data_IF_311611316860
#
_entry.id   IF_311611316860
#
_cell.length_a   1.000
_cell.length_b   1.000
_cell.length_c   1.000
_cell.angle_alpha   90.00
_cell.angle_beta   90.00
_cell.angle_gamma   90.00
#
_symmetry.space_group_name_H-M   'P 1'
#
loop_
_entity.id
_entity.type
_entity.pdbx_description
1 polymer ?
#
# COMPACT_ATOMS: atom_id res chain seq x y z
N UNK A 1 0.81 -61.01 -14.42
CA UNK A 1 0.08 -60.03 -14.05
C UNK A 1 1.00 -58.18 -13.86
N UNK A 2 1.00 -57.17 -14.57
CA UNK A 2 1.69 -56.48 -15.29
C UNK A 2 2.17 -55.87 -13.96
N UNK A 3 3.19 -55.61 -13.64
CA UNK A 3 3.24 -54.51 -12.62
C UNK A 3 2.99 -53.17 -12.45
N UNK A 4 2.21 -52.38 -11.91
CA UNK A 4 1.17 -51.28 -11.39
C UNK A 4 1.99 -50.38 -11.36
N UNK A 5 3.30 -49.99 -12.58
CA UNK A 5 3.68 -48.58 -11.96
C UNK A 5 2.99 -47.54 -11.34
N UNK A 6 3.37 -47.78 -10.24
CA UNK A 6 2.32 -46.18 -10.05
C UNK A 6 3.24 -45.41 -9.95
N UNK A 7 2.73 -44.33 -10.89
CA UNK A 7 3.28 -43.33 -11.50
C UNK A 7 3.53 -42.61 -10.29
N UNK A 8 3.73 -41.84 -9.73
CA UNK A 8 3.81 -40.85 -8.27
C UNK A 8 3.35 -39.94 -9.03
N UNK A 9 2.54 -39.06 -9.21
CA UNK A 9 2.03 -37.77 -9.69
C UNK A 9 2.69 -36.80 -9.12
N UNK A 10 3.64 -35.96 -9.57
CA UNK A 10 4.16 -34.80 -8.74
C UNK A 10 3.89 -34.02 -8.06
N UNK A 11 4.01 -34.07 -6.39
CA UNK A 11 3.15 -33.21 -5.45
C UNK A 11 2.83 -31.85 -6.57
N UNK A 12 1.54 -31.16 -7.10
CA UNK A 12 1.62 -29.77 -7.86
C UNK A 12 1.60 -28.95 -7.26
N UNK A 13 1.30 -29.61 -5.96
CA UNK A 13 0.61 -27.87 -4.50
C UNK A 13 1.83 -27.90 -3.56
N UNK A 14 2.45 -26.87 -3.29
CA UNK A 14 2.68 -26.93 -1.57
C UNK A 14 1.58 -26.19 -0.69
N UNK A 15 1.49 -26.38 0.47
CA UNK A 15 0.92 -25.67 1.24
C UNK A 15 1.76 -25.45 2.67
N UNK A 16 1.99 -23.94 3.02
CA UNK A 16 2.46 -23.68 3.80
C UNK A 16 1.69 -22.83 4.93
N UNK A 17 1.29 -23.59 6.17
CA UNK A 17 1.10 -22.94 7.11
C UNK A 17 1.43 -21.09 7.62
N UNK A 18 0.58 -20.29 7.68
CA UNK A 18 1.16 -19.23 8.14
C UNK A 18 0.27 -18.86 9.62
N UNK A 19 0.96 -18.54 10.18
CA UNK A 19 0.39 -18.15 11.63
C UNK A 19 0.86 -16.49 11.93
N UNK A 20 -0.37 -16.27 11.77
CA UNK A 20 -0.58 -14.62 12.81
C UNK A 20 -0.85 -14.66 14.00
N UNK A 21 0.12 -13.71 14.69
CA UNK A 21 -0.28 -13.58 15.97
C UNK A 21 -0.05 -12.16 16.72
N UNK A 22 -1.30 -11.93 16.95
CA UNK A 22 -1.63 -10.26 17.73
C UNK A 22 -0.93 -10.34 18.94
N UNK A 23 -0.23 -9.89 19.39
CA UNK A 23 0.45 -9.61 20.71
C UNK A 23 0.08 -8.21 21.70
N UNK A 24 -1.19 -7.77 21.05
CA UNK A 24 -1.70 -6.68 21.49
C UNK A 24 -2.32 -6.85 22.20
N UNK A 25 -2.76 -5.97 22.90
CA UNK A 25 -4.19 -6.11 24.15
C UNK A 25 -5.38 -5.67 23.52
N UNK A 26 -5.50 -5.51 22.14
CA UNK A 26 -6.62 -4.70 21.54
C UNK A 26 -6.57 -5.81 20.19
N UNK A 27 -8.05 -6.01 19.85
CA UNK A 27 -7.93 -6.98 18.16
C UNK A 27 -7.72 -5.62 17.25
N UNK A 28 -7.18 -6.59 16.33
CA UNK A 28 -7.16 -5.99 14.69
C UNK A 28 -8.77 -5.47 14.25
N UNK A 29 -8.99 -4.52 13.42
CA UNK A 29 -9.59 -4.26 12.87
C UNK A 29 -10.57 -5.79 12.13
N UNK A 30 -12.00 -5.09 11.80
CA UNK A 30 -12.66 -6.33 10.38
C UNK A 30 -13.23 -5.66 10.30
N UNK A 31 -12.83 -5.78 8.32
CA UNK A 31 -11.88 -6.39 8.03
C UNK A 31 -10.62 -6.14 8.60
N UNK A 32 -9.40 -7.13 8.82
CA UNK A 32 -7.94 -6.66 8.83
C UNK A 32 -7.32 -7.21 7.50
N UNK A 33 -5.84 -6.04 7.42
CA UNK A 33 -5.17 -6.31 6.28
C UNK A 33 -3.77 -6.74 6.39
N UNK A 34 -3.31 -7.80 6.36
CA UNK A 34 -2.38 -8.13 7.03
C UNK A 34 -1.21 -8.47 5.67
N UNK A 35 0.21 -7.63 6.06
CA UNK A 35 1.32 -7.85 5.58
C UNK A 35 1.82 -9.20 5.65
N UNK A 36 1.96 -9.99 4.80
CA UNK A 36 2.91 -10.94 4.55
C UNK A 36 4.07 -10.99 3.93
N UNK A 37 5.20 -11.19 5.02
CA UNK A 37 6.87 -11.07 3.78
C UNK A 37 7.50 -12.03 4.34
N UNK A 38 7.89 -12.98 2.80
CA UNK A 38 8.82 -14.32 3.41
C UNK A 38 9.99 -13.71 2.62
N UNK A 39 11.05 -14.23 2.89
CA UNK A 39 12.38 -13.94 1.87
C UNK A 39 12.57 -15.31 0.67
N UNK A 40 12.54 -14.97 -0.07
CA UNK A 40 12.69 -16.14 -1.46
C UNK A 40 13.35 -17.27 -0.73
N UNK A 41 14.81 -17.20 -0.15
CA UNK A 41 15.77 -18.37 0.22
C UNK A 41 14.50 -18.98 1.22
N UNK A 42 14.23 -18.32 2.33
CA UNK A 42 13.19 -19.64 3.00
C UNK A 42 11.89 -19.64 2.62
N UNK A 43 11.45 -19.19 1.50
CA UNK A 43 10.17 -19.81 0.86
C UNK A 43 10.83 -21.08 -0.10
N UNK A 44 11.50 -21.01 -0.59
CA UNK A 44 12.60 -21.97 -1.08
C UNK A 44 12.68 -23.47 -0.34
N UNK A 45 13.39 -23.13 1.21
CA UNK A 45 14.03 -23.81 2.26
C UNK A 45 12.26 -24.44 2.15
N UNK A 46 11.59 -23.82 2.77
CA UNK A 46 10.18 -24.50 2.78
C UNK A 46 9.48 -25.63 1.89
N UNK A 47 9.49 -24.75 0.58
CA UNK A 47 9.10 -25.64 -0.41
C UNK A 47 9.87 -27.19 -0.91
N UNK A 48 11.06 -27.12 -0.21
CA UNK A 48 12.15 -28.04 -0.89
C UNK A 48 12.52 -27.86 -2.50
N UNK A 49 12.19 -26.88 -3.20
CA UNK A 49 12.25 -27.18 -4.69
C UNK A 49 12.49 -25.50 -4.94
N UNK A 50 12.81 -25.93 -6.17
CA UNK A 50 13.24 -24.46 -6.64
C UNK A 50 12.16 -23.70 -7.75
N UNK A 51 12.07 -22.15 -7.24
CA UNK A 51 10.58 -21.73 -8.38
C UNK A 51 11.64 -20.30 -8.22
N UNK A 52 11.22 -19.66 -9.69
CA UNK A 52 11.58 -18.57 -10.31
C UNK A 52 10.97 -17.51 -9.37
N UNK A 53 11.25 -16.62 -8.60
CA UNK A 53 10.65 -15.32 -8.11
C UNK A 53 9.76 -14.59 -8.98
N UNK A 54 9.93 -14.31 -9.91
CA UNK A 54 8.33 -13.66 -10.46
C UNK A 54 7.43 -14.49 -11.17
N UNK A 55 7.52 -15.72 -11.15
CA UNK A 55 6.57 -16.39 -11.09
C UNK A 55 5.30 -16.99 -9.71
N UNK A 56 6.02 -17.18 -8.75
CA UNK A 56 5.65 -17.14 -7.63
C UNK A 56 4.58 -16.16 -7.18
N UNK A 57 4.18 -14.96 -7.71
CA UNK A 57 3.15 -14.39 -7.11
C UNK A 57 1.94 -14.58 -8.14
N UNK A 58 2.32 -15.28 -9.48
CA UNK A 58 0.74 -15.48 -10.27
C UNK A 58 0.42 -17.14 -9.24
N UNK A 59 1.06 -17.95 -9.03
CA UNK A 59 1.02 -19.62 -8.99
C UNK A 59 0.93 -19.38 -6.94
N UNK A 60 0.77 -17.92 -6.41
CA UNK A 60 0.24 -18.36 -5.04
C UNK A 60 -1.19 -17.95 -4.77
N UNK A 61 -1.90 -18.36 -3.85
CA UNK A 61 -3.39 -18.24 -2.94
C UNK A 61 -3.13 -18.32 -1.56
N UNK A 62 -4.11 -17.85 -0.95
CA UNK A 62 -4.37 -17.80 0.52
C UNK A 62 -5.65 -18.68 0.90
N UNK A 63 -5.42 -19.15 1.65
CA UNK A 63 -7.25 -20.09 2.13
C UNK A 63 -6.71 -19.52 3.42
N UNK A 64 -8.19 -19.66 4.32
CA UNK A 64 -8.76 -19.57 5.39
C UNK A 64 -8.81 -20.65 5.40
N UNK A 65 -8.78 -21.47 6.22
CA UNK A 65 -9.28 -22.39 6.88
C UNK A 65 -10.41 -22.62 8.06
N UNK A 66 -10.41 -21.36 8.50
CA UNK A 66 -11.70 -21.12 9.74
C UNK A 66 -12.90 -20.44 8.92
N UNK A 67 -12.54 -19.67 7.76
CA UNK A 67 -14.14 -19.42 6.91
C UNK A 67 -13.84 -20.41 5.68
N UNK A 68 -13.76 -21.25 5.72
CA UNK A 68 -13.36 -22.82 4.55
C UNK A 68 -13.40 -22.14 3.18
N UNK A 69 -13.14 -20.66 3.30
CA UNK A 69 -12.67 -20.20 1.95
C UNK A 69 -11.48 -20.07 1.23
N UNK A 70 -11.36 -19.13 -0.03
CA UNK A 70 -10.13 -18.76 -0.43
C UNK A 70 -10.12 -16.77 0.13
N UNK A 71 -8.95 -16.50 0.50
CA UNK A 71 -8.86 -15.25 1.15
C UNK A 71 -8.58 -14.42 0.40
N UNK A 72 -8.96 -13.55 0.05
CA UNK A 72 -8.41 -12.25 -0.84
C UNK A 72 -7.25 -11.49 -0.55
N UNK A 73 -6.00 -11.95 -1.75
CA UNK A 73 -4.56 -11.39 -1.31
C UNK A 73 -4.80 -10.28 -2.48
N UNK A 74 -3.53 -9.57 -2.33
CA UNK A 74 -2.96 -8.38 -3.37
C UNK A 74 -1.04 -8.57 -3.43
N UNK A 75 -1.15 -9.18 -4.43
CA UNK A 75 0.50 -8.92 -4.54
C UNK A 75 1.64 -7.68 -4.47
N UNK A 76 2.18 -7.24 -3.99
CA UNK A 76 2.87 -5.96 -3.52
C UNK A 76 4.20 -6.03 -4.40
N UNK A 77 4.83 -6.70 -4.03
CA UNK A 77 6.78 -6.44 -4.54
C UNK A 77 7.18 -7.32 -4.06
N UNK A 78 8.49 -7.85 -5.03
CA UNK A 78 9.30 -8.31 -4.57
C UNK A 78 10.43 -7.82 -4.67
N UNK A 79 11.44 -7.14 -4.05
CA UNK A 79 12.73 -6.35 -3.60
C UNK A 79 13.68 -6.95 -4.12
N UNK A 80 13.83 -7.85 -4.25
CA UNK A 80 15.29 -8.80 -4.62
C UNK A 80 15.56 -9.76 -3.93
N UNK A 81 14.80 -9.95 -2.50
CA UNK A 81 15.22 -10.96 -1.29
C UNK A 81 13.79 -11.17 -0.83
N UNK A 82 12.56 -10.36 -0.58
CA UNK A 82 11.23 -10.93 -0.41
C UNK A 82 10.29 -10.62 -0.97
N UNK A 83 9.51 -11.69 -1.19
CA UNK A 83 7.92 -11.47 -1.60
C UNK A 83 7.37 -10.48 -0.25
N UNK A 84 6.40 -9.80 -0.92
CA UNK A 84 5.53 -9.23 -0.17
C UNK A 84 3.65 -9.40 -0.39
N UNK A 85 3.04 -9.71 0.60
CA UNK A 85 1.80 -9.34 -0.15
C UNK A 85 0.62 -8.62 0.87
N UNK A 86 -0.32 -8.67 0.70
CA UNK A 86 -1.29 -7.78 1.63
C UNK A 86 -2.60 -9.21 1.62
N UNK A 87 -3.67 -9.51 2.46
CA UNK A 87 -4.05 -10.49 2.73
C UNK A 87 -5.39 -10.36 3.81
N UNK A 88 -6.56 -9.96 3.28
CA UNK A 88 -7.95 -9.50 4.28
C UNK A 88 -7.88 -10.70 5.24
N UNK A 89 -7.99 -10.27 6.22
CA UNK A 89 -8.59 -11.60 7.59
C UNK A 89 -9.66 -11.14 8.04
N UNK A 90 -10.78 -11.74 8.66
CA UNK A 90 -10.95 -11.27 9.53
C UNK A 90 -10.58 -10.45 10.67
N UNK A 91 -11.05 -10.36 12.28
CA UNK A 91 -10.30 -9.84 13.02
C UNK A 91 -9.62 -10.73 14.18
N UNK A 92 -8.63 -10.39 13.91
CA UNK A 92 -7.94 -10.92 15.25
C UNK A 92 -7.71 -10.66 16.89
N UNK A 93 -8.54 -11.42 17.65
CA UNK A 93 -8.29 -11.38 18.83
C UNK A 93 -7.43 -10.58 19.49
N UNK A 94 -7.43 -10.25 20.16
CA UNK A 94 -6.41 -9.44 21.62
C UNK A 94 -5.37 -10.78 22.07
N UNK A 95 -4.37 -10.65 21.80
CA UNK A 95 -3.17 -11.79 22.52
C UNK A 95 -3.96 -13.23 21.95
N UNK A 96 -4.09 -13.19 20.86
CA UNK A 96 -4.59 -14.60 20.11
C UNK A 96 -3.61 -14.51 18.54
N UNK A 97 -4.04 -15.96 18.18
CA UNK A 97 -3.25 -16.25 16.68
C UNK A 97 -4.53 -17.02 16.00
N UNK A 98 -4.22 -16.36 14.79
CA UNK A 98 -5.07 -16.79 13.45
C UNK A 98 -3.95 -17.25 12.70
N UNK A 99 -4.93 -18.50 11.62
CA UNK A 99 -4.12 -19.52 10.78
C UNK A 99 -4.83 -19.49 9.49
N UNK A 100 -3.58 -18.92 8.43
CA UNK A 100 -3.60 -19.09 7.06
C UNK A 100 -2.81 -19.83 6.18
N UNK A 101 -3.15 -20.72 5.11
CA UNK A 101 -2.92 -21.34 4.28
C UNK A 101 -2.02 -20.85 3.22
N UNK A 102 -1.11 -20.70 2.93
CA UNK A 102 -0.58 -19.98 2.00
C UNK A 102 -0.21 -21.43 0.54
N UNK A 103 -0.93 -21.50 -0.24
CA UNK A 103 -0.84 -22.57 -1.52
C UNK A 103 0.01 -22.21 -2.58
N UNK A 104 0.91 -22.95 -2.81
CA UNK A 104 1.99 -22.68 -4.23
C UNK A 104 2.06 -23.96 -5.16
N UNK A 105 1.26 -23.18 -6.63
CA UNK A 105 1.50 -24.13 -7.90
C UNK A 105 2.37 -24.39 -7.68
N UNK A 106 3.33 -25.51 -8.20
CA UNK A 106 4.92 -25.74 -8.82
C UNK A 106 4.64 -25.73 -10.17
N UNK A 107 3.96 -25.78 -10.47
CA UNK A 107 3.88 -26.12 -12.19
C UNK A 107 3.84 -25.21 -13.23
N UNK A 108 3.73 -23.49 -12.68
CA UNK A 108 4.14 -22.57 -13.28
C UNK A 108 2.20 -22.14 -14.17
N UNK A 109 1.54 -22.66 -13.28
CA UNK A 109 0.15 -22.51 -14.19
C UNK A 109 -0.81 -21.67 -12.83
N UNK A 110 -0.72 -20.59 -13.65
CA UNK A 110 -2.20 -19.48 -12.47
C UNK A 110 -3.37 -20.39 -12.32
N UNK A 111 -3.32 -20.50 -10.85
CA UNK A 111 -4.02 -21.06 -9.76
C UNK A 111 -5.59 -20.21 -9.95
N UNK A 112 -5.16 -19.19 -9.45
CA UNK A 112 -6.64 -18.08 -10.21
C UNK A 112 -6.04 -16.52 -9.71
N UNK A 113 -6.61 -16.01 -11.20
CA UNK A 113 -5.84 -14.72 -11.25
C UNK A 113 -7.08 -13.45 -11.23
N UNK A 114 -8.23 -13.80 -10.52
CA UNK A 114 -8.50 -13.24 -9.50
C UNK A 114 -8.27 -12.84 -7.95
N UNK A 115 -7.82 -13.83 -7.39
CA UNK A 115 -7.21 -13.79 -6.33
C UNK A 115 -5.60 -13.12 -5.82
N UNK A 116 -4.81 -13.80 -6.98
CA UNK A 116 -3.29 -13.64 -7.19
C UNK A 116 -2.91 -12.17 -6.98
N UNK A 117 -3.74 -11.34 -6.25
CA UNK A 117 -3.43 -9.66 -6.69
C UNK A 117 -2.38 -9.15 -7.43
N UNK A 118 -2.08 -9.72 -8.66
CA UNK A 118 -0.45 -8.88 -9.10
C UNK A 118 -0.83 -7.16 -9.64
N UNK A 119 -0.31 -6.72 -8.92
CA UNK A 119 0.15 -5.84 -9.27
C UNK A 119 0.90 -5.04 -10.45
N UNK A 120 0.50 -5.16 -11.23
CA UNK A 120 1.16 -4.25 -12.68
C UNK A 120 1.45 -3.05 -12.56
N UNK A 121 2.27 -2.60 -11.72
CA UNK A 121 2.70 -1.36 -11.36
C UNK A 121 4.11 -1.18 -12.45
N UNK A 122 3.80 0.19 -12.80
CA UNK A 122 5.09 0.64 -13.38
C UNK A 122 5.07 -0.27 -14.93
N UNK A 123 3.73 -0.29 -14.98
CA UNK A 123 3.92 -0.91 -16.46
C UNK A 123 4.59 -2.73 -16.59
N UNK A 124 4.95 -2.68 -15.75
CA UNK A 124 5.55 -4.53 -15.64
C UNK A 124 4.56 -5.28 -16.03
N UNK A 125 4.77 -5.79 -16.66
CA UNK A 125 4.24 -7.00 -17.21
C UNK A 125 4.54 -8.71 -16.98
N UNK A 126 4.32 -9.11 -16.01
CA UNK A 126 3.84 -10.61 -15.88
C UNK A 126 4.02 -11.82 -16.72
N UNK A 127 4.60 -12.24 -17.00
CA UNK A 127 4.64 -13.17 -18.18
C UNK A 127 3.57 -12.98 -19.00
N UNK A 128 3.72 -11.74 -19.66
CA UNK A 128 2.49 -11.25 -20.91
C UNK A 128 1.35 -10.45 -20.15
N UNK A 129 1.46 -10.06 -19.01
CA UNK A 129 -0.36 -9.90 -18.65
C UNK A 129 -0.22 -8.27 -19.07
N UNK A 130 -1.53 -8.23 -19.06
CA UNK A 130 -2.25 -6.09 -19.09
C UNK A 130 -1.75 -5.97 -17.98
N UNK A 131 -1.84 -4.55 -18.01
CA UNK A 131 -1.70 -3.77 -16.80
C UNK A 131 -3.31 -4.47 -15.48
N UNK A 132 -3.13 -4.45 -14.69
CA UNK A 132 -4.04 -4.54 -13.83
C UNK A 132 -4.89 -5.63 -14.33
N UNK A 133 -5.14 -6.69 -15.23
CA UNK A 133 -5.53 -7.81 -15.67
C UNK A 133 -5.75 -8.60 -14.09
N UNK A 134 -4.84 -9.21 -13.39
CA UNK A 134 -5.12 -9.59 -12.17
C UNK A 134 -5.14 -9.18 -10.65
N UNK A 135 -5.67 -7.65 -10.92
CA UNK A 135 -5.41 -6.68 -9.74
C UNK A 135 -6.70 -7.42 -8.85
N UNK A 136 -6.57 -7.52 -7.94
CA UNK A 136 -7.34 -8.05 -6.53
C UNK A 136 -7.18 -6.86 -5.63
N UNK A 137 -6.71 -5.62 -5.99
CA UNK A 137 -6.77 -4.09 -4.67
C UNK A 137 -8.25 -4.04 -3.81
N UNK A 138 -8.85 -3.80 -4.85
CA UNK A 138 -10.72 -3.66 -4.95
C UNK A 138 -11.24 -4.77 -3.45
N UNK A 139 -10.94 -5.65 -4.00
CA UNK A 139 -11.26 -7.35 -2.93
C UNK A 139 -10.82 -7.27 -1.29
N UNK A 140 -9.14 -6.47 -1.56
CA UNK A 140 -7.96 -6.55 0.00
C UNK A 140 -8.56 -5.27 0.95
N UNK A 141 -8.63 -3.94 -0.30
CA UNK A 141 -8.11 -2.81 1.05
C UNK A 141 -9.48 -2.16 1.23
N UNK A 142 -9.93 -1.18 2.19
CA UNK A 142 -10.74 -0.63 2.14
C UNK A 142 -10.83 0.51 1.18
N UNK A 143 -10.39 1.08 0.37
CA UNK A 143 -10.31 2.29 -0.38
C UNK A 143 -9.14 1.60 -1.53
N UNK A 144 -9.29 1.30 -3.10
CA UNK A 144 -8.05 1.19 -3.65
C UNK A 144 -7.84 1.42 -5.34
N UNK A 145 -7.57 2.22 -6.00
CA UNK A 145 -7.14 2.80 -7.02
C UNK A 145 -5.91 2.26 -7.75
N UNK A 146 -6.06 1.56 -8.96
CA UNK A 146 -4.93 1.03 -9.75
C UNK A 146 -5.05 1.97 -11.10
N UNK A 147 -5.62 3.05 -11.21
CA UNK A 147 -5.93 4.22 -12.16
C UNK A 147 -5.94 3.10 -13.74
N UNK A 148 -5.92 2.14 -13.92
CA UNK A 148 -6.20 1.68 -15.13
C UNK A 148 -6.75 2.19 -15.91
N UNK A 149 -6.47 1.93 -17.17
CA UNK A 149 -7.01 2.41 -18.76
C UNK A 149 -6.82 4.48 -18.29
N UNK A 150 -8.21 4.96 -18.70
CA UNK A 150 -7.82 6.37 -19.62
C UNK A 150 -8.55 7.45 -18.71
N UNK A 151 -9.42 6.44 -17.81
CA UNK A 151 -10.86 7.76 -17.29
C UNK A 151 -10.11 7.91 -16.21
N UNK A 152 -10.72 8.50 -15.01
CA UNK A 152 -10.44 8.75 -13.91
C UNK A 152 -11.77 8.31 -13.15
N UNK A 153 -11.24 7.52 -12.17
CA UNK A 153 -12.28 6.98 -11.14
C UNK A 153 -13.37 7.94 -10.87
N UNK A 154 -14.75 8.12 -10.88
CA UNK A 154 -15.56 8.57 -10.09
C UNK A 154 -15.68 8.66 -8.58
N UNK A 155 -14.90 7.71 -8.08
CA UNK A 155 -14.68 7.91 -6.60
C UNK A 155 -13.37 9.24 -6.47
N UNK A 156 -13.19 9.95 -7.57
CA UNK A 156 -12.32 11.15 -7.20
C UNK A 156 -12.92 12.22 -7.53
N UNK A 157 -12.94 13.47 -6.70
CA UNK A 157 -12.98 14.93 -7.14
C UNK A 157 -11.66 15.46 -7.26
N UNK A 158 -11.68 16.63 -8.25
CA UNK A 158 -10.38 16.63 -8.50
C UNK A 158 -10.66 18.91 -7.88
N UNK A 159 -9.09 19.03 -7.34
CA UNK A 159 -9.01 20.24 -7.02
C UNK A 159 -8.02 20.95 -7.73
N UNK A 160 -8.19 22.25 -8.15
CA UNK A 160 -6.75 23.19 -8.55
C UNK A 160 -6.82 23.35 -10.26
N UNK A 161 -5.98 23.76 -10.75
CA UNK A 161 -6.10 24.23 -12.24
C UNK A 161 -5.05 23.55 -12.72
N UNK A 162 -4.15 22.85 -12.33
CA UNK A 162 -3.13 21.97 -13.03
C UNK A 162 -3.60 20.74 -14.28
N UNK A 163 -2.76 19.85 -14.76
CA UNK A 163 -3.39 18.75 -15.87
C UNK A 163 -3.27 17.52 -14.85
N UNK A 164 -3.80 17.08 -15.21
CA UNK A 164 -4.64 15.77 -14.48
C UNK A 164 -4.75 14.71 -16.23
N UNK A 165 -3.84 13.52 -15.66
CA UNK A 165 -3.60 12.62 -17.08
C UNK A 165 -4.38 11.15 -16.23
N UNK A 166 -4.57 10.46 -16.85
CA UNK A 166 -4.81 9.06 -16.87
C UNK A 166 -4.06 8.36 -17.81
N UNK A 167 -3.70 7.02 -17.82
CA UNK A 167 -2.65 6.15 -18.82
C UNK A 167 -2.21 4.98 -17.89
N UNK A 168 -3.19 4.31 -17.41
CA UNK A 168 -2.27 3.47 -16.57
C UNK A 168 -1.69 3.56 -15.39
N UNK A 169 -1.92 4.57 -14.45
CA UNK A 169 -1.72 5.36 -13.49
C UNK A 169 -2.06 6.97 -13.30
N UNK A 170 -2.04 7.95 -12.51
CA UNK A 170 -2.93 9.03 -12.50
C UNK A 170 -1.45 9.95 -12.50
N UNK A 171 -1.29 10.80 -13.43
CA UNK A 171 0.04 11.97 -13.69
C UNK A 171 -1.09 13.50 -13.41
N UNK A 172 -0.01 13.82 -12.38
CA UNK A 172 -0.75 15.47 -11.71
C UNK A 172 0.53 16.38 -12.28
N UNK A 173 0.40 16.82 -13.13
CA UNK A 173 1.25 18.05 -13.80
C UNK A 173 0.85 19.46 -13.20
N UNK A 174 1.88 20.23 -12.45
CA UNK A 174 1.42 21.73 -11.98
C UNK A 174 2.93 22.71 -12.75
N UNK A 175 1.96 23.98 -12.67
CA UNK A 175 3.87 24.48 -13.50
C UNK A 175 3.15 25.98 -12.35
N UNK A 176 4.40 26.79 -12.37
CA UNK A 176 4.70 27.85 -11.08
C UNK A 176 3.21 28.97 -11.61
N UNK A 177 2.71 28.95 -12.69
CA UNK A 177 1.26 29.92 -12.56
C UNK A 177 0.20 29.18 -12.32
N UNK A 178 0.27 27.73 -12.08
CA UNK A 178 -1.01 26.87 -11.51
C UNK A 178 -1.39 26.78 -10.12
N UNK A 179 -2.60 26.71 -10.08
CA UNK A 179 -2.69 26.46 -8.04
C UNK A 179 -2.22 24.89 -7.55
N UNK A 180 -2.13 24.34 -6.83
CA UNK A 180 -1.91 23.02 -6.10
C UNK A 180 -2.99 22.41 -6.89
N UNK A 181 -2.81 21.59 -7.48
CA UNK A 181 -4.09 20.16 -8.57
C UNK A 181 -3.74 18.70 -7.47
N UNK A 182 -5.17 18.35 -6.82
CA UNK A 182 -5.42 17.44 -6.00
C UNK A 182 -6.41 16.32 -6.43
N UNK A 183 -6.07 15.12 -6.17
CA UNK A 183 -7.31 14.35 -6.20
C UNK A 183 -7.94 14.08 -4.72
N UNK A 184 -9.12 13.99 -4.59
CA UNK A 184 -9.75 14.05 -2.97
C UNK A 184 -10.49 12.86 -3.10
N UNK A 185 -11.39 12.18 -2.49
CA UNK A 185 -11.91 11.11 -1.82
C UNK A 185 -12.76 11.32 -0.60
N UNK A 186 -13.51 11.27 -0.43
CA UNK A 186 -14.36 10.76 0.69
C UNK A 186 -14.31 9.51 1.03
N UNK A 187 -14.09 9.41 3.27
CA UNK A 187 -14.04 7.88 3.20
C UNK A 187 -15.84 7.64 4.27
N UNK A 188 -15.72 6.71 4.21
CA UNK A 188 -17.15 6.28 4.47
C UNK A 188 -16.99 5.48 5.87
N UNK A 189 -16.13 5.26 5.90
CA UNK A 189 -15.60 4.17 7.53
C UNK A 189 -14.62 4.46 8.04
N UNK A 190 -13.86 4.56 8.49
CA UNK A 190 -12.56 4.91 9.05
C UNK A 190 -12.57 3.75 10.58
N UNK A 191 -11.53 2.59 10.33
CA UNK A 191 -11.23 1.39 11.37
C UNK A 191 -11.09 2.25 12.57
N UNK A 192 -11.71 1.29 14.10
CA UNK A 192 -10.83 2.25 15.26
C UNK A 192 -9.31 2.05 15.56
N UNK A 193 -8.95 1.68 15.04
CA UNK A 193 -7.71 1.41 15.04
C UNK A 193 -6.50 1.95 14.70
N UNK A 194 -6.82 2.86 13.12
CA UNK A 194 -6.15 3.68 12.56
C UNK A 194 -6.14 3.10 10.88
N UNK A 195 -5.47 4.15 10.62
CA UNK A 195 -5.40 4.05 9.15
C UNK A 195 -4.41 3.82 8.57
N UNK A 196 -3.92 3.55 7.40
CA UNK A 196 -2.97 3.23 6.70
C UNK A 196 -3.40 3.53 4.80
N UNK A 197 -2.29 4.81 4.26
CA UNK A 197 -2.27 5.03 3.12
C UNK A 197 -0.77 4.04 2.42
N UNK A 198 -0.97 3.65 1.75
CA UNK A 198 -0.03 2.95 0.56
C UNK A 198 0.09 3.46 -0.60
N UNK A 199 1.03 3.81 -1.36
CA UNK A 199 1.03 4.22 -2.74
C UNK A 199 1.94 3.87 -3.37
N UNK A 200 1.88 4.32 -4.64
CA UNK A 200 3.08 3.49 -5.48
C UNK A 200 3.50 4.93 -6.23
N UNK A 201 4.33 5.59 -6.56
CA UNK A 201 4.40 6.66 -7.95
C UNK A 201 5.97 6.82 -8.33
N UNK A 202 5.77 7.75 -8.96
CA UNK A 202 7.09 8.71 -9.84
C UNK A 202 7.21 9.93 -9.65
N UNK A 203 8.28 10.67 -9.14
CA UNK A 203 8.47 11.99 -9.36
C UNK A 203 9.23 11.61 -10.92
N UNK A 204 8.24 12.49 -11.38
CA UNK A 204 9.34 12.68 -12.84
C UNK A 204 9.44 14.08 -13.42
N UNK A 205 9.46 15.20 -12.40
CA UNK A 205 9.79 16.14 -12.22
C UNK A 205 9.26 17.34 -11.05
N UNK A 206 10.49 18.29 -10.65
CA UNK A 206 10.44 18.99 -9.54
C UNK A 206 10.48 20.52 -9.87
N UNK A 207 9.99 21.27 -10.45
CA UNK A 207 10.06 22.50 -10.66
C UNK A 207 10.52 23.63 -9.40
N UNK A 208 11.74 24.21 -9.74
CA UNK A 208 11.82 25.60 -8.70
C UNK A 208 11.93 24.94 -7.17
N UNK A 209 12.23 25.89 -6.18
CA UNK A 209 12.95 26.00 -5.01
C UNK A 209 11.66 26.02 -3.90
N UNK A 210 10.38 26.06 -3.74
CA UNK A 210 9.58 26.26 -2.72
C UNK A 210 8.59 25.56 -3.52
N UNK A 211 7.98 24.83 -2.53
CA UNK A 211 6.81 23.71 -2.30
C UNK A 211 6.58 22.58 -3.09
N UNK A 212 7.61 22.26 -3.66
CA UNK A 212 7.35 21.18 -4.92
C UNK A 212 7.41 20.03 -4.02
N UNK A 213 6.30 19.75 -3.99
CA UNK A 213 6.27 18.12 -3.67
C UNK A 213 4.77 17.68 -3.42
N UNK A 214 4.99 16.02 -3.68
CA UNK A 214 3.78 14.81 -3.36
C UNK A 214 3.40 14.93 -2.25
N UNK A 215 2.31 15.41 -1.89
CA UNK A 215 0.94 15.26 -0.85
C UNK A 215 0.59 14.13 -0.58
N UNK A 216 -0.12 13.31 0.84
CA UNK A 216 -0.88 12.77 1.07
C UNK A 216 -1.19 13.19 2.43
N UNK A 217 -2.67 13.49 2.26
CA UNK A 217 -3.62 13.88 3.62
C UNK A 217 -4.72 13.25 3.64
N UNK A 218 -4.94 13.27 5.51
CA UNK A 218 -5.73 13.14 6.11
C UNK A 218 -6.69 13.95 6.65
N UNK A 219 -8.28 14.38 6.57
CA UNK A 219 -8.64 15.52 7.17
C UNK A 219 -10.13 15.50 6.46
N UNK A 220 -10.51 16.61 6.74
CA UNK A 220 -11.50 17.43 6.75
C UNK A 220 -11.31 18.50 5.92
N UNK A 221 -12.08 18.81 5.04
CA UNK A 221 -12.12 20.21 4.30
C UNK A 221 -10.50 20.07 3.91
N UNK A 222 -9.89 18.95 3.21
CA UNK A 222 -8.80 18.69 2.61
C UNK A 222 -8.48 19.87 1.51
N UNK A 223 -7.21 20.50 0.99
CA UNK A 223 -6.23 21.38 0.51
C UNK A 223 -7.76 22.82 -0.35
N UNK A 224 -8.52 23.07 1.08
CA UNK A 224 -9.13 24.34 1.18
C UNK A 224 -8.95 25.18 2.29
N UNK A 225 -8.81 26.47 2.34
CA UNK A 225 -8.50 27.38 2.98
C UNK A 225 -9.47 27.29 4.80
N UNK A 226 -10.21 26.38 5.14
CA UNK A 226 -10.26 25.70 6.17
C UNK A 226 -9.94 24.51 6.54
N UNK A 227 -8.88 23.69 5.85
CA UNK A 227 -8.15 22.23 6.35
C UNK A 227 -8.25 22.20 8.06
N UNK A 228 -8.72 20.75 7.63
CA UNK A 228 -8.12 20.17 9.25
C UNK A 228 -7.77 18.90 9.22
N UNK A 229 -6.26 18.57 9.33
CA UNK A 229 -5.90 17.65 8.70
C UNK A 229 -4.12 17.10 9.34
N UNK A 230 -4.17 15.95 9.05
CA UNK A 230 -2.62 15.46 9.09
C UNK A 230 -2.05 14.98 7.76
N UNK A 231 -0.69 15.24 7.49
CA UNK A 231 -0.24 15.80 6.10
C UNK A 231 0.91 14.86 6.03
N UNK A 232 1.34 14.19 5.09
CA UNK A 232 2.55 13.57 4.59
C UNK A 232 3.16 14.26 3.70
N UNK A 233 4.39 15.17 3.60
CA UNK A 233 5.39 15.48 2.13
C UNK A 233 6.34 14.66 1.87
N UNK A 234 6.28 14.30 0.43
CA UNK A 234 7.74 14.08 0.01
C UNK A 234 8.43 14.98 -1.15
N UNK A 235 9.37 14.73 -0.42
CA UNK A 235 10.28 15.65 -1.38
C UNK A 235 9.91 17.36 -1.51
N UNK A 236 9.98 18.12 -0.28
CA UNK A 236 9.57 19.79 -0.33
C UNK A 236 10.68 20.20 -1.12
N UNK A 237 10.41 21.52 -1.55
CA UNK A 237 11.09 22.51 -2.03
C UNK A 237 12.73 21.51 -2.43
N UNK A 238 13.41 22.94 -2.60
CA UNK A 238 14.89 22.56 -2.90
C UNK A 238 15.66 22.29 -1.93
N UNK A 239 14.92 21.70 -0.89
CA UNK A 239 15.83 21.42 0.30
C UNK A 239 15.15 19.86 0.82
N UNK A 240 14.63 19.23 -0.18
CA UNK A 240 14.54 17.46 -0.19
C UNK A 240 14.13 17.31 1.48
N UNK A 241 13.36 17.77 2.02
CA UNK A 241 12.89 17.13 3.01
C UNK A 241 11.13 16.43 3.14
N UNK A 242 11.26 15.42 3.59
CA UNK A 242 10.25 14.71 4.10
C UNK A 242 9.86 15.12 5.68
N UNK A 243 8.07 15.42 5.25
CA UNK A 243 7.77 15.71 6.29
C UNK A 243 6.36 14.95 6.99
N UNK A 244 6.36 15.31 8.51
CA UNK A 244 5.10 15.16 8.90
C UNK A 244 4.48 16.53 9.26
N UNK A 245 2.76 16.79 9.08
CA UNK A 245 3.02 17.84 9.77
C UNK A 245 1.16 18.30 10.00
N UNK A 246 0.71 19.06 10.17
CA UNK A 246 -1.05 19.30 10.32
C UNK A 246 -1.41 20.59 9.71
N UNK A 247 -2.89 20.95 9.89
CA UNK A 247 -3.38 21.50 9.39
C UNK A 247 -4.49 22.04 10.27
N UNK A 248 -4.33 23.39 11.13
CA UNK A 248 -5.65 23.73 11.70
C UNK A 248 -6.29 24.82 11.30
N UNK A 249 -7.53 24.54 10.53
CA UNK A 249 -8.42 25.86 10.00
C UNK A 249 -7.32 26.41 8.97
N UNK A 250 -6.59 25.61 8.08
CA UNK A 250 -5.82 25.80 6.93
C UNK A 250 -4.13 26.60 7.39
N UNK A 251 -4.32 26.82 8.64
CA UNK A 251 -3.11 27.24 9.30
C UNK A 251 -2.07 25.93 9.35
N UNK A 252 -0.60 25.64 8.86
CA UNK A 252 0.40 24.57 8.66
C UNK A 252 1.08 24.94 9.79
N UNK A 253 1.57 23.45 10.23
CA UNK A 253 2.25 23.39 10.78
C UNK A 253 3.19 22.23 10.82
N UNK A 254 4.67 22.32 10.63
CA UNK A 254 5.60 20.84 10.64
C UNK A 254 5.41 20.04 12.01
N UNK A 255 5.43 19.31 12.07
CA UNK A 255 5.48 18.31 13.11
C UNK A 255 6.81 17.71 13.39
N UNK A 256 7.16 16.98 12.22
CA UNK A 256 8.88 16.31 12.34
C UNK A 256 9.13 16.29 10.89
N UNK A 257 10.22 16.34 10.27
CA UNK A 257 11.42 16.42 8.97
C UNK A 257 12.41 15.56 9.05
N UNK A 258 12.75 15.08 8.03
CA UNK A 258 13.91 14.81 7.39
C UNK A 258 15.14 15.06 5.92
N UNK A 259 15.81 15.06 6.20
CA UNK A 259 16.49 15.70 4.78
C UNK A 259 16.28 14.62 3.85
N UNK A 260 15.98 14.16 2.86
CA UNK A 260 16.46 13.03 2.09
C UNK A 260 16.49 13.27 0.67
N UNK A 261 17.20 12.55 -0.53
CA UNK A 261 17.57 12.92 -1.79
C UNK A 261 16.44 12.58 -3.19
N UNK A 262 16.01 13.67 -3.49
CA UNK A 262 15.25 13.77 -4.62
C UNK A 262 15.77 12.61 -5.79
N UNK A 263 14.96 11.61 -5.72
CA UNK A 263 15.29 10.46 -7.06
C UNK A 263 14.49 10.39 -7.90
N UNK A 264 14.43 11.05 -9.00
CA UNK A 264 13.77 10.98 -10.27
C UNK A 264 14.02 10.31 -11.19
N UNK A 265 12.32 9.91 -11.61
CA UNK A 265 12.13 8.99 -12.66
C UNK A 265 12.31 7.22 -11.89
N UNK A 266 12.48 7.56 -10.82
CA UNK A 266 12.43 5.95 -9.71
C UNK A 266 10.84 5.46 -9.68
N UNK A 267 10.60 4.55 -9.27
CA UNK A 267 9.20 4.04 -8.54
C UNK A 267 9.75 3.89 -7.22
N UNK A 268 8.66 4.42 -6.12
CA UNK A 268 8.99 4.48 -4.32
C UNK A 268 7.09 3.66 -4.54
N UNK A 269 7.62 3.53 -3.30
CA UNK A 269 6.07 3.17 -2.51
C UNK A 269 6.24 4.07 -1.16
N UNK A 270 4.90 4.85 -1.01
CA UNK A 270 5.27 5.59 0.19
C UNK A 270 3.95 4.78 1.11
N UNK A 271 4.37 5.07 2.53
CA UNK A 271 3.51 4.95 3.18
C UNK A 271 3.04 6.04 4.41
N UNK A 272 1.95 5.98 4.69
CA UNK A 272 1.60 7.03 5.97
C UNK A 272 0.04 5.92 6.72
N UNK A 273 1.03 6.13 7.74
CA UNK A 273 -0.07 5.53 8.96
C UNK A 273 -0.45 6.17 9.81
N UNK A 274 -1.60 6.87 10.99
CA UNK A 274 -2.02 7.33 11.38
C UNK A 274 -3.13 6.27 12.32
N UNK A 275 -2.08 6.02 13.72
CA UNK A 275 -3.12 5.42 14.62
C UNK A 275 -3.66 5.71 15.53
N UNK A 276 -4.69 5.41 16.53
CA UNK A 276 -4.90 6.23 17.65
C UNK A 276 -5.03 5.38 19.22
N UNK A 277 -4.55 5.78 20.15
CA UNK A 277 -4.75 4.99 21.31
C UNK A 277 -5.15 6.33 21.83
N UNK A 278 -4.85 6.91 23.23
CA UNK A 278 -5.00 8.22 24.01
C UNK A 278 -4.76 9.05 22.98
N UNK A 279 -3.75 9.77 22.33
CA UNK A 279 -3.42 10.15 21.12
C UNK A 279 -2.82 10.11 20.02
N UNK A 280 -2.81 10.82 18.88
CA UNK A 280 -2.74 10.47 17.49
C UNK A 280 -1.27 10.07 17.36
N UNK A 281 -0.61 8.95 16.75
CA UNK A 281 -0.01 9.07 16.61
C UNK A 281 0.40 8.79 14.53
N UNK A 282 1.59 9.26 14.08
CA UNK A 282 1.83 9.72 12.88
C UNK A 282 2.79 8.86 12.33
N UNK A 283 3.25 8.24 11.51
CA UNK A 283 4.17 7.35 11.20
C UNK A 283 4.22 7.32 9.17
N UNK A 284 5.53 8.08 8.53
CA UNK A 284 5.54 8.19 7.46
C UNK A 284 6.58 6.86 7.32
N UNK A 285 7.35 6.39 5.77
CA UNK A 285 8.10 5.95 5.45
C UNK A 285 8.17 5.85 3.56
N UNK A 286 9.27 6.10 3.22
CA UNK A 286 9.77 6.23 1.80
C UNK A 286 10.83 5.45 1.97
N UNK A 287 10.18 4.22 0.33
CA UNK A 287 11.33 3.23 0.03
C UNK A 287 12.28 3.81 -0.87
N UNK A 288 13.24 4.15 -1.36
CA UNK A 288 14.04 4.46 -2.12
C UNK A 288 14.94 5.05 -1.27
N UNK A 289 14.93 5.67 -0.68
CA UNK A 289 16.00 6.44 0.72
C UNK A 289 15.97 5.23 2.07
N UNK A 290 14.30 4.64 2.18
CA UNK A 290 14.83 3.93 3.49
C UNK A 290 14.73 4.99 4.55
N UNK A 291 14.15 6.60 4.55
CA UNK A 291 13.76 7.45 5.19
C UNK A 291 12.54 7.15 5.97
N UNK A 292 12.10 7.19 7.48
CA UNK A 292 11.15 7.23 7.89
C UNK A 292 11.01 8.29 9.04
N UNK A 293 9.80 8.80 9.32
CA UNK A 293 9.59 10.07 10.60
C UNK A 293 8.46 8.97 11.15
N UNK A 294 8.66 9.70 12.60
CA UNK A 294 6.87 9.16 13.54
C UNK A 294 7.25 10.48 14.08
N UNK A 295 5.58 10.66 14.62
CA UNK A 295 5.43 11.54 15.57
C UNK A 295 4.36 11.79 16.57
N UNK A 296 3.97 11.99 17.73
CA UNK A 296 2.58 11.85 18.25
C UNK A 296 2.17 13.02 18.57
N UNK A 297 0.81 13.47 18.13
CA UNK A 297 -0.29 14.31 18.41
C UNK A 297 -1.03 14.56 18.58
N UNK A 298 -1.78 15.49 19.54
CA UNK A 298 -3.14 15.37 19.75
C UNK A 298 -4.31 16.39 19.56
N UNK A 299 -4.06 17.23 18.14
CA UNK A 299 -4.95 17.77 17.88
C UNK A 299 -5.85 17.26 17.09
N UNK A 300 -6.11 16.07 16.63
CA UNK A 300 -6.87 15.37 15.90
C UNK A 300 -7.00 13.82 16.26
N UNK A 301 -8.32 13.44 16.72
CA UNK A 301 -8.76 12.11 16.60
C UNK A 301 -8.62 11.46 15.14
N UNK A 302 -9.61 9.76 14.90
CA UNK A 302 -9.61 9.09 13.87
C UNK A 302 -11.29 9.83 13.20
N UNK A 303 -11.75 9.80 14.31
CA UNK A 303 -12.98 10.82 13.76
C UNK A 303 -12.90 11.98 12.80
N UNK A 304 -12.03 12.65 13.20
CA UNK A 304 -11.36 13.86 12.48
C UNK A 304 -11.30 13.63 10.31
N UNK A 305 -11.15 12.30 10.24
CA UNK A 305 -10.70 11.43 9.24
C UNK A 305 -12.77 11.55 8.20
N UNK A 306 -12.93 12.39 7.67
CA UNK A 306 -13.36 12.22 6.48
C UNK A 306 -12.83 12.02 4.97
N UNK A 307 -11.79 12.56 4.52
CA UNK A 307 -11.57 12.83 3.25
C UNK A 307 -9.99 12.59 3.09
N UNK A 308 -9.71 11.45 2.26
CA UNK A 308 -8.09 11.46 1.68
C UNK A 308 -7.55 11.96 0.45
N UNK A 309 -6.83 12.65 0.38
CA UNK A 309 -6.23 13.21 -0.93
C UNK A 309 -5.22 13.35 -0.95
N UNK A 310 -4.66 13.46 -2.45
CA UNK A 310 -2.79 13.62 -2.24
C UNK A 310 -3.20 14.70 -3.72
N UNK A 311 -2.02 15.42 -3.43
CA UNK A 311 -1.96 16.65 -4.45
C UNK A 311 -0.37 16.92 -4.86
N UNK A 312 -0.16 17.60 -5.81
CA UNK A 312 1.07 18.05 -6.46
C UNK A 312 0.93 19.55 -6.13
N UNK A 313 1.73 19.84 -5.62
CA UNK A 313 2.10 21.39 -5.06
C UNK A 313 2.56 22.14 -6.37
N UNK A 314 2.33 23.45 -6.21
CA UNK A 314 2.56 24.59 -6.82
C UNK A 314 4.25 24.95 -6.70
N UNK A 315 5.19 24.70 -7.90
CA UNK A 315 6.44 25.04 -7.77
C UNK A 315 6.66 26.50 -7.50
N UNK A 316 7.73 26.44 -6.95
CA UNK A 316 8.61 28.36 -7.15
C UNK A 316 8.64 28.66 -8.65
N UNK A 317 9.10 27.89 -8.99
CA UNK A 317 9.56 27.70 -11.09
C UNK A 317 9.56 26.76 -12.00
N UNK A 318 9.31 27.13 -12.34
CA UNK A 318 8.62 25.11 -13.96
C UNK A 318 7.83 24.59 -13.47
N UNK A 319 7.71 23.48 -13.98
CA UNK A 319 7.16 22.35 -13.59
C UNK A 319 7.42 21.04 -12.78
N UNK A 320 6.65 20.83 -11.22
CA UNK A 320 6.52 19.57 -10.95
C UNK A 320 5.22 18.40 -11.59
N UNK A 321 5.47 17.46 -11.86
CA UNK A 321 5.02 16.64 -11.98
C UNK A 321 4.93 15.51 -11.18
N UNK A 322 4.01 14.48 -10.57
CA UNK A 322 3.82 12.95 -10.06
C UNK A 322 3.26 12.09 -10.54
N UNK A 323 3.40 10.72 -10.94
CA UNK A 323 2.82 9.65 -11.44
C UNK A 323 2.51 8.87 -10.32
N UNK A 324 1.21 8.94 -9.75
CA UNK A 324 0.61 7.78 -8.81
C UNK A 324 0.13 6.31 -9.54
N UNK A 325 0.74 4.99 -9.36
CA UNK A 325 0.18 3.75 -10.16
C UNK A 325 -1.01 3.16 -9.77
N UNK A 326 -0.85 2.78 -8.52
CA UNK A 326 -1.72 2.44 -7.04
C UNK A 326 -2.00 3.31 -6.09
N UNK A 327 -2.54 4.07 -5.57
CA UNK A 327 -2.89 3.97 -3.72
C UNK A 327 -4.08 2.78 -3.04
N UNK A 328 -3.54 2.43 -2.10
CA UNK A 328 -4.43 1.44 -0.94
C UNK A 328 -4.76 2.22 0.08
N UNK A 329 -5.73 2.31 0.65
CA UNK A 329 -6.22 2.44 1.94
C UNK A 329 -6.78 1.45 2.93
N UNK A 330 -6.66 1.34 4.18
CA UNK A 330 -6.78 0.00 4.71
C UNK A 330 -6.76 -0.07 6.24
N UNK A 331 -6.41 -0.60 7.31
CA UNK A 331 -7.04 -0.67 8.49
C UNK A 331 -5.31 -0.45 9.26
N UNK A 332 -5.58 0.16 10.44
CA UNK A 332 -3.63 0.27 11.11
C UNK A 332 -4.26 -0.63 12.09
N UNK A 333 -2.69 -1.89 12.57
CA UNK A 333 -3.05 -2.37 13.40
C UNK A 333 -2.95 -1.94 14.85
N UNK A 334 -3.71 -2.66 16.16
CA UNK A 334 -3.41 -2.12 17.21
C UNK A 334 -2.07 -1.23 17.77
N UNK A 335 -2.31 -0.37 18.23
CA UNK A 335 -0.93 0.31 18.53
C UNK A 335 0.22 0.39 17.34
N UNK A 336 -0.03 0.40 15.84
CA UNK A 336 0.85 0.80 14.92
C UNK A 336 1.55 -0.67 14.86
N UNK A 337 1.37 -1.61 15.58
CA UNK A 337 2.02 -2.98 15.50
C UNK A 337 1.62 -4.12 14.56
N UNK A 338 1.86 -4.28 13.61
CA UNK A 338 1.59 -5.63 12.68
C UNK A 338 1.26 -6.65 13.51
N UNK A 339 0.24 -7.81 13.61
CA UNK A 339 0.56 -9.38 14.29
C UNK A 339 1.59 -10.30 13.59
N UNK A 340 2.54 -10.59 14.28
CA UNK A 340 3.70 -11.13 13.65
C UNK A 340 3.33 -12.52 12.61
N UNK A 341 4.06 -12.56 11.83
CA UNK A 341 4.06 -13.72 11.18
C UNK A 341 5.12 -14.86 11.14
N UNK A 342 4.47 -16.23 11.23
CA UNK A 342 5.28 -17.14 11.31
C UNK A 342 4.87 -18.31 10.14
N UNK A 343 5.82 -19.21 9.69
CA UNK A 343 5.83 -20.23 8.75
C UNK A 343 5.96 -21.66 9.34
N UNK A 344 5.32 -22.90 8.40
CA UNK A 344 5.28 -23.62 9.06
C UNK A 344 4.92 -24.43 7.44
N UNK A 345 5.44 -25.60 7.35
CA UNK A 345 5.34 -26.64 6.31
C UNK A 345 4.18 -27.78 6.72
N UNK A 346 3.44 -27.75 6.04
CA UNK A 346 2.40 -28.83 6.30
C UNK A 346 2.99 -29.78 5.83
N UNK A 347 3.38 -31.20 6.79
CA UNK A 347 3.57 -32.56 6.36
C UNK A 347 2.19 -33.22 5.99
#
# INVERSE_FOLDING_TARGET
MPDLEYTILPVRKRVIKVTLTNNQSTATANPHVQEIKISHDYLLALLGVGIDPYVVPLNTIFSDPQANAQAYSWYDSFDGTYHRWFVKTPSIGANSTYTLYMIIDLTNQLIDGNYAGINAIYGQNYLGLSYGQYDNGKNVFLLYDNFAGTTLSSIWSTSGNGTITVNNGVTITVTSSQNPTSLITSISSVPSTGVITRLWAIVNSIGGTSNAGYVVTYGNNIFTSSENSYITLWWTDGNTDDQLAKKVSGSYSSLAKVSDSTILNKLFYGYFMWYYTTTSYLYMFESLTNKSLSVSDSTYTLSALKQLGFQTQQPGSGTSSYTTYAIAFFDAPPSGVMPAVSFSVLN
#
